data_IF_308894720485
#
_entry.id   IF_308894720485
#
_cell.length_a   1.000
_cell.length_b   1.000
_cell.length_c   1.000
_cell.angle_alpha   90.00
_cell.angle_beta   90.00
_cell.angle_gamma   90.00
#
_symmetry.space_group_name_H-M   'P 1'
#
loop_
_entity.id
_entity.type
_entity.pdbx_description
1 polymer ?
#
# COMPACT_ATOMS: atom_id res chain seq x y z
N UNK A 1 -18.06 7.25 -19.77
CA UNK A 1 -16.81 7.56 -18.70
C UNK A 1 -16.60 6.54 -18.02
N UNK A 2 -17.19 5.69 -17.10
CA UNK A 2 -16.70 4.79 -16.25
C UNK A 2 -15.88 3.97 -16.73
N UNK A 3 -15.77 3.47 -18.18
CA UNK A 3 -14.89 2.13 -18.51
C UNK A 3 -13.93 2.90 -18.62
N UNK A 4 -13.13 4.00 -19.09
CA UNK A 4 -12.40 4.79 -18.98
C UNK A 4 -11.50 4.98 -17.88
N UNK A 5 -12.45 5.15 -17.02
CA UNK A 5 -11.47 5.46 -15.29
C UNK A 5 -11.52 3.82 -14.98
N UNK A 6 -11.89 3.00 -15.19
CA UNK A 6 -11.61 1.78 -14.77
C UNK A 6 -9.78 0.76 -14.96
N UNK A 7 -9.74 1.35 -16.81
CA UNK A 7 -8.77 0.99 -17.43
C UNK A 7 -7.77 1.65 -16.86
N UNK A 8 -7.93 3.09 -16.89
CA UNK A 8 -6.81 4.14 -16.40
C UNK A 8 -6.45 3.73 -15.05
N UNK A 9 -7.52 3.06 -13.77
CA UNK A 9 -7.28 2.89 -12.35
C UNK A 9 -6.61 1.57 -12.72
N UNK A 10 -6.89 1.05 -13.61
CA UNK A 10 -6.07 -0.86 -13.48
C UNK A 10 -4.92 -0.68 -14.12
N UNK A 11 -4.27 0.14 -15.11
CA UNK A 11 -3.19 0.35 -15.65
C UNK A 11 -2.08 1.28 -14.75
N UNK A 12 -2.92 2.15 -14.11
CA UNK A 12 -1.92 2.76 -12.92
C UNK A 12 -1.53 1.81 -12.05
N UNK A 13 -2.55 1.10 -11.32
CA UNK A 13 -2.09 -0.44 -10.58
C UNK A 13 -1.19 -1.41 -11.08
N UNK A 14 -1.20 -1.42 -12.62
CA UNK A 14 -0.17 -2.26 -12.66
C UNK A 14 1.32 -1.77 -13.06
N UNK A 15 1.08 -0.62 -13.32
CA UNK A 15 1.93 0.66 -13.21
C UNK A 15 3.15 0.43 -11.99
N UNK A 16 2.14 0.98 -11.22
CA UNK A 16 2.60 0.73 -9.56
C UNK A 16 3.42 -0.48 -9.38
N UNK A 17 2.68 -1.43 -9.60
CA UNK A 17 3.07 -3.05 -9.34
C UNK A 17 4.05 -3.81 -9.65
N UNK A 18 4.47 -2.66 -10.88
CA UNK A 18 5.29 -3.85 -12.00
C UNK A 18 7.11 -3.71 -11.63
N UNK A 19 7.22 -2.61 -10.79
CA UNK A 19 8.55 -2.23 -10.52
C UNK A 19 8.55 -3.57 -9.02
N UNK A 20 9.91 -4.23 -9.20
CA UNK A 20 9.68 -4.52 -7.57
C UNK A 20 10.19 -3.46 -6.79
N UNK A 21 9.22 -2.92 -5.39
CA UNK A 21 9.47 -2.39 -4.69
C UNK A 21 10.92 -3.00 -3.61
N UNK A 22 11.31 -1.72 -2.96
CA UNK A 22 11.88 -2.50 -1.85
C UNK A 22 11.66 -3.36 -0.50
N UNK A 23 11.15 -3.61 -0.80
CA UNK A 23 10.06 -4.43 0.02
C UNK A 23 10.05 -5.86 -0.38
N UNK A 24 10.03 -5.93 -1.60
CA UNK A 24 10.18 -7.48 -2.80
C UNK A 24 11.59 -7.40 -2.80
N UNK A 25 12.03 -6.99 -2.81
CA UNK A 25 14.06 -6.53 -3.24
C UNK A 25 14.28 -7.38 -2.20
N UNK A 26 13.75 -6.59 -1.02
CA UNK A 26 14.50 -6.95 0.50
C UNK A 26 14.53 -8.67 0.72
N UNK A 27 12.70 -9.24 0.46
CA UNK A 27 12.22 -10.04 0.56
C UNK A 27 12.77 -11.18 -0.40
N UNK A 28 13.10 -10.64 -1.41
CA UNK A 28 14.70 -12.01 -2.35
C UNK A 28 15.33 -11.74 -2.07
N UNK A 29 16.10 -10.50 -1.34
CA UNK A 29 17.55 -10.47 -1.31
C UNK A 29 17.49 -11.70 0.43
N UNK A 30 16.73 -11.38 1.05
CA UNK A 30 17.10 -12.18 2.54
C UNK A 30 16.31 -13.57 2.16
N UNK A 31 15.36 -14.07 1.37
CA UNK A 31 14.55 -15.35 0.96
C UNK A 31 15.90 -16.26 0.42
N UNK A 32 16.97 -15.44 -0.71
CA UNK A 32 17.83 -15.96 -1.26
C UNK A 32 19.31 -16.32 -0.60
N UNK A 33 19.37 -15.84 0.79
CA UNK A 33 20.52 -16.14 1.59
C UNK A 33 20.02 -17.12 2.94
N UNK A 34 18.62 -16.55 2.90
CA UNK A 34 18.20 -17.31 4.47
C UNK A 34 16.73 -18.60 4.08
N UNK A 35 16.67 -18.39 3.63
CA UNK A 35 15.30 -19.25 3.15
C UNK A 35 13.91 -18.19 3.19
N UNK A 36 13.06 -19.51 3.09
CA UNK A 36 11.40 -19.12 3.48
C UNK A 36 10.99 -18.14 4.54
N UNK A 37 11.50 -18.71 5.51
CA UNK A 37 11.37 -17.68 6.82
C UNK A 37 11.80 -16.75 6.65
N UNK A 38 12.94 -16.08 6.39
CA UNK A 38 13.52 -14.67 6.46
C UNK A 38 11.92 -13.77 5.17
N UNK A 39 12.42 -14.51 3.97
CA UNK A 39 10.84 -13.84 3.50
C UNK A 39 9.81 -13.38 3.97
N UNK A 40 9.23 -14.27 4.75
CA UNK A 40 7.62 -14.98 5.25
C UNK A 40 8.11 -13.32 6.75
N UNK A 41 9.11 -12.98 7.13
CA UNK A 41 8.97 -11.92 8.28
C UNK A 41 9.37 -10.74 7.61
N UNK A 42 9.84 -10.75 6.20
CA UNK A 42 10.08 -9.26 5.53
C UNK A 42 8.55 -9.04 4.90
N UNK A 43 7.50 -9.95 4.73
CA UNK A 43 6.68 -9.49 4.49
C UNK A 43 5.60 -9.46 5.38
N UNK A 44 5.52 -10.34 6.41
CA UNK A 44 4.49 -10.06 7.27
C UNK A 44 5.45 -8.31 8.41
N UNK A 45 6.20 -8.05 8.23
CA UNK A 45 6.46 -6.60 8.53
C UNK A 45 5.87 -5.55 7.25
N UNK A 46 5.87 -5.87 6.40
CA UNK A 46 5.81 -5.34 5.21
C UNK A 46 3.41 -5.06 5.65
N UNK A 47 3.63 -6.17 5.35
CA UNK A 47 1.09 -6.47 6.04
C UNK A 47 1.67 -5.58 7.65
N UNK A 48 1.90 -5.34 8.37
CA UNK A 48 1.99 -4.62 9.28
C UNK A 48 2.36 -2.89 9.23
N UNK A 49 2.82 -2.91 8.22
CA UNK A 49 3.26 -1.27 7.66
C UNK A 49 2.16 -0.82 7.37
N UNK A 50 1.43 -1.60 5.68
CA UNK A 50 0.65 -1.34 5.30
C UNK A 50 -0.76 -1.07 6.16
N UNK A 51 -1.14 -2.27 7.01
CA UNK A 51 -2.22 -2.19 7.80
C UNK A 51 -2.27 -0.83 8.96
N UNK A 52 -1.30 -0.45 9.39
CA UNK A 52 -0.86 0.74 10.13
C UNK A 52 -0.99 1.91 8.88
N UNK A 53 -0.71 2.17 8.20
CA UNK A 53 -0.62 2.70 7.28
C UNK A 53 -2.27 3.30 6.49
N UNK A 54 -3.07 2.43 6.42
CA UNK A 54 -4.22 2.08 6.11
C UNK A 54 -4.72 2.73 7.26
N UNK A 55 -4.71 2.43 8.94
CA UNK A 55 -5.70 2.71 9.59
C UNK A 55 -5.30 4.67 9.90
N UNK A 56 -4.20 5.07 9.76
CA UNK A 56 -3.67 5.97 9.75
C UNK A 56 -4.55 7.18 8.99
N UNK A 57 -4.46 6.75 7.49
CA UNK A 57 -5.38 7.10 6.26
C UNK A 57 -6.45 7.24 6.56
N UNK A 58 -7.58 5.82 6.79
CA UNK A 58 -8.64 6.08 7.19
C UNK A 58 -9.39 7.30 8.45
N UNK A 59 -8.36 7.00 9.74
CA UNK A 59 -8.26 7.82 10.73
C UNK A 59 -8.37 9.39 10.18
N UNK A 60 -7.56 9.82 9.87
CA UNK A 60 -7.36 10.85 9.43
C UNK A 60 -8.25 11.69 8.24
N UNK A 61 -8.73 10.75 7.34
CA UNK A 61 -9.68 11.21 6.58
C UNK A 61 -11.33 11.34 7.25
N UNK A 62 -11.50 10.54 8.29
CA UNK A 62 -12.25 10.75 9.11
C UNK A 62 -12.57 12.14 10.03
N UNK A 63 -11.48 12.55 10.58
CA UNK A 63 -10.98 13.28 11.46
C UNK A 63 -11.35 14.90 9.97
N UNK A 64 -10.78 14.73 9.19
CA UNK A 64 -10.66 15.93 7.99
C UNK A 64 -12.16 16.10 7.95
N UNK A 65 -12.73 14.85 7.16
CA UNK A 65 -14.14 15.19 6.52
C UNK A 65 -15.23 16.00 8.04
N UNK A 66 -15.19 15.21 9.20
CA UNK A 66 -15.81 15.75 10.28
C UNK A 66 -15.69 17.26 10.84
N UNK A 67 -14.45 17.64 11.04
CA UNK A 67 -14.22 18.50 11.39
C UNK A 67 -13.86 19.82 10.34
N UNK A 68 -13.21 19.73 9.35
CA UNK A 68 -12.70 20.85 8.52
C UNK A 68 -13.36 20.98 7.47
N UNK A 69 -14.13 19.63 7.10
CA UNK A 69 -15.19 20.03 5.71
C UNK A 69 -16.39 20.76 6.56
N UNK A 70 -16.93 20.22 7.42
CA UNK A 70 -18.24 20.81 7.92
C UNK A 70 -18.23 22.36 8.08
N UNK A 71 -16.85 22.72 8.27
CA UNK A 71 -16.57 24.41 8.46
C UNK A 71 -16.33 25.65 7.21
N UNK A 72 -16.32 24.44 6.07
CA UNK A 72 -16.26 25.47 4.85
C UNK A 72 -17.54 25.32 4.17
N UNK A 73 -18.53 24.36 4.57
CA UNK A 73 -20.06 25.26 3.64
C UNK A 73 -21.20 25.30 5.00
#
# INVERSE_FOLDING_TARGET
MQLTLIITAIGLGIAYAAAPGAVNTEAIRRGAAHGARATLLVEAGSLIGDSLWAVLALTGVTLFAQYLAVQLV
#
